data_IF_370241433453
#
_entry.id   IF_370241433453
#
_cell.length_a   1.000
_cell.length_b   1.000
_cell.length_c   1.000
_cell.angle_alpha   90.00
_cell.angle_beta   90.00
_cell.angle_gamma   90.00
#
_symmetry.space_group_name_H-M   'P 1'
#
loop_
_entity.id
_entity.type
_entity.pdbx_description
1 polymer ?
#
# COMPACT_ATOMS: atom_id res chain seq x y z
N UNK A 1 -16.37 -5.82 13.80
CA UNK A 1 -16.67 -5.46 12.85
C UNK A 1 -16.75 -5.80 11.25
N UNK A 2 -17.80 -4.77 11.03
CA UNK A 2 -19.06 -5.30 10.52
C UNK A 2 -18.72 -5.23 9.33
N UNK A 3 -19.41 -5.77 7.36
CA UNK A 3 -18.43 -4.96 6.61
C UNK A 3 -18.46 -3.87 5.87
N UNK A 4 -19.57 -3.36 6.64
CA UNK A 4 -19.24 -1.78 6.20
C UNK A 4 -18.19 -0.98 6.95
N UNK A 5 -17.97 -1.28 8.09
CA UNK A 5 -16.95 -0.66 8.90
C UNK A 5 -15.75 -1.01 8.10
N UNK A 6 -15.32 -2.26 7.53
CA UNK A 6 -14.18 -2.61 6.93
C UNK A 6 -14.03 -2.21 5.77
N UNK A 7 -15.30 -2.29 4.96
CA UNK A 7 -14.81 -1.40 3.35
C UNK A 7 -14.38 0.07 3.82
N UNK A 8 -15.16 0.84 4.68
CA UNK A 8 -14.41 2.16 5.30
C UNK A 8 -12.88 2.05 5.59
N UNK A 9 -12.92 1.11 6.53
CA UNK A 9 -11.05 1.24 6.92
C UNK A 9 -10.42 0.88 5.49
N UNK A 10 -10.50 -0.04 4.85
CA UNK A 10 -9.81 -0.35 3.63
C UNK A 10 -9.84 0.96 2.77
N UNK A 11 -10.89 1.66 2.38
CA UNK A 11 -10.46 2.92 1.60
C UNK A 11 -9.67 3.59 2.40
N UNK A 12 -9.77 3.73 3.62
CA UNK A 12 -9.15 4.93 4.79
C UNK A 12 -7.49 4.68 3.91
N UNK A 13 -7.41 3.02 4.35
CA UNK A 13 -6.13 2.22 3.86
C UNK A 13 -5.58 2.31 2.87
N UNK A 14 -6.23 2.69 2.25
CA UNK A 14 -6.08 2.78 0.67
C UNK A 14 -5.47 4.47 0.43
N UNK A 15 -6.22 5.04 0.57
CA UNK A 15 -5.80 6.82 0.92
C UNK A 15 -4.45 7.09 1.74
N UNK A 16 -4.35 6.43 2.78
CA UNK A 16 -3.05 6.91 3.40
C UNK A 16 -1.99 5.94 2.63
N UNK A 17 -2.33 5.23 2.06
CA UNK A 17 -1.23 4.63 1.22
C UNK A 17 -0.74 5.29 0.27
N UNK A 18 -1.77 5.98 -0.93
CA UNK A 18 -1.63 6.54 -1.87
C UNK A 18 -0.59 7.72 -1.86
N UNK A 19 -1.16 8.29 -0.29
CA UNK A 19 -0.33 9.84 0.42
C UNK A 19 0.85 9.82 1.03
N UNK A 20 0.88 8.54 1.33
CA UNK A 20 2.77 8.00 1.73
C UNK A 20 3.12 7.81 0.42
N UNK A 21 3.35 7.27 -0.95
CA UNK A 21 3.71 6.89 -1.44
C UNK A 21 3.90 7.84 -2.24
N UNK A 22 3.01 9.32 -2.89
CA UNK A 22 3.00 10.16 -2.59
C UNK A 22 4.18 11.28 -1.50
N UNK A 23 4.36 11.11 -1.23
CA UNK A 23 5.38 11.88 -0.04
C UNK A 23 6.62 11.23 -1.06
N UNK A 24 6.61 9.84 -0.29
CA UNK A 24 7.86 9.40 -0.58
C UNK A 24 8.43 9.74 -1.96
N UNK A 25 7.55 9.73 -3.22
CA UNK A 25 8.02 9.84 -3.99
C UNK A 25 8.24 11.65 -4.60
N UNK A 26 7.95 12.19 -4.01
CA UNK A 26 8.33 14.05 -3.83
C UNK A 26 9.46 13.74 -2.74
N UNK A 27 9.76 13.40 -1.80
CA UNK A 27 10.93 13.10 -0.91
C UNK A 27 12.30 12.28 -2.07
N UNK A 28 11.88 11.51 -2.67
CA UNK A 28 12.99 10.99 -3.65
C UNK A 28 14.12 11.92 -4.43
N UNK A 29 13.44 12.95 -5.08
CA UNK A 29 14.03 14.19 -5.46
C UNK A 29 15.24 15.09 -4.72
N UNK A 30 15.49 14.31 -3.28
CA UNK A 30 16.75 15.00 -2.61
C UNK A 30 17.14 14.23 -2.46
N UNK A 31 17.25 12.73 -2.74
CA UNK A 31 17.92 12.00 -2.26
C UNK A 31 19.60 11.75 -3.41
N UNK A 32 20.69 11.11 -2.51
CA UNK A 32 21.91 11.05 -3.57
C UNK A 32 21.61 9.99 -4.35
N UNK A 33 22.27 10.24 -5.41
CA UNK A 33 22.27 9.04 -7.03
C UNK A 33 22.15 7.35 -6.01
N UNK A 34 23.04 7.09 -5.29
CA UNK A 34 23.44 5.49 -5.16
C UNK A 34 22.30 5.05 -4.49
N UNK A 35 21.64 6.09 -3.76
CA UNK A 35 20.09 5.78 -2.80
C UNK A 35 18.71 6.08 -3.63
N UNK A 36 18.86 6.72 -5.11
CA UNK A 36 17.96 6.86 -5.49
C UNK A 36 17.54 5.89 -6.48
N UNK A 37 18.74 4.90 -6.94
CA UNK A 37 18.28 3.75 -7.73
C UNK A 37 17.92 2.79 -6.65
N UNK A 38 17.90 2.53 -5.92
CA UNK A 38 17.50 1.55 -4.95
C UNK A 38 15.89 1.84 -4.50
N UNK A 39 16.14 3.30 -4.08
CA UNK A 39 14.70 3.38 -4.04
C UNK A 39 13.71 3.70 -5.08
N UNK A 40 13.85 4.06 -6.18
CA UNK A 40 12.90 3.87 -7.29
C UNK A 40 12.80 2.23 -7.77
N UNK A 41 13.51 1.83 -7.56
CA UNK A 41 12.77 0.20 -7.41
C UNK A 41 11.90 -0.44 -6.56
N UNK A 42 12.10 -0.25 -5.44
CA UNK A 42 11.38 -0.17 -4.30
C UNK A 42 9.87 0.45 -4.35
N UNK A 43 10.17 1.58 -4.67
CA UNK A 43 9.17 2.48 -5.00
C UNK A 43 8.12 1.60 -6.32
N UNK A 44 8.69 1.52 -7.21
CA UNK A 44 8.09 0.82 -8.17
C UNK A 44 7.08 -0.62 -7.62
N UNK A 45 7.98 -1.47 -6.58
CA UNK A 45 7.23 -2.58 -5.77
C UNK A 45 6.18 -1.94 -5.09
N UNK A 46 6.11 -0.75 -4.49
CA UNK A 46 5.41 -0.23 -3.49
C UNK A 46 3.95 0.04 -4.10
N UNK A 47 4.56 0.77 -5.53
CA UNK A 47 3.47 1.06 -6.39
C UNK A 47 2.42 -0.15 -6.91
N UNK A 48 2.88 -1.22 -7.29
CA UNK A 48 2.39 -2.37 -8.00
C UNK A 48 1.17 -2.88 -6.60
N UNK A 49 1.95 -2.82 -4.99
CA UNK A 49 1.30 -3.36 -4.00
C UNK A 49 0.56 -2.64 -4.01
N UNK A 50 0.56 -1.16 -4.31
CA UNK A 50 -0.86 -0.27 -4.32
C UNK A 50 -1.89 -0.47 -5.12
N UNK A 51 -1.72 -0.70 -6.27
CA UNK A 51 -2.45 -1.49 -7.07
C UNK A 51 -3.03 -2.30 -6.93
N UNK A 52 -2.31 -3.72 -6.73
CA UNK A 52 -3.01 -4.61 -5.93
C UNK A 52 -4.06 -3.88 -4.67
N UNK A 53 -3.57 -3.29 -3.91
CA UNK A 53 -4.18 -3.39 -2.94
C UNK A 53 -5.69 -2.33 -3.35
N UNK A 54 -5.71 -1.79 -4.47
CA UNK A 54 -7.32 -1.01 -4.90
C UNK A 54 -7.80 -1.76 -5.64
N UNK A 55 -7.31 -2.85 -6.75
CA UNK A 55 -7.97 -4.26 -7.33
C UNK A 55 -8.82 -4.86 -5.90
N UNK A 56 -7.87 -5.40 -5.04
CA UNK A 56 -8.54 -6.06 -4.02
C UNK A 56 -9.46 -5.44 -2.59
N UNK A 57 -9.38 -3.70 -2.76
CA UNK A 57 -10.44 -3.39 -2.45
C UNK A 57 -11.65 -3.27 -3.52
N UNK A 58 -11.91 -2.88 -4.50
CA UNK A 58 -12.39 -3.23 -5.15
C UNK A 58 -13.75 -4.40 -5.26
N UNK A 59 -12.90 -5.35 -5.29
CA UNK A 59 -13.82 -7.22 -5.31
C UNK A 59 -14.04 -6.81 -3.69
N UNK A 60 -13.58 -6.26 -3.12
CA UNK A 60 -14.03 -5.97 -1.50
C UNK A 60 -15.13 -5.65 -1.41
N UNK A 61 -15.20 -4.44 -2.18
CA UNK A 61 -16.94 -3.48 -2.36
C UNK A 61 -17.59 -4.38 -3.11
N UNK A 62 -17.48 -4.99 -4.62
CA UNK A 62 -18.77 -6.11 -4.65
C UNK A 62 -18.73 -7.68 -4.07
N UNK A 63 -17.68 -7.96 -3.08
CA UNK A 63 -17.95 -9.12 -2.68
C UNK A 63 -19.15 -9.41 -2.24
N UNK A 64 -19.79 -10.58 -2.29
CA UNK A 64 -20.81 -11.49 -1.36
C UNK A 64 -20.49 -11.71 -0.40
N UNK A 65 -21.86 -12.54 0.95
CA UNK A 65 -21.40 -12.45 1.82
C UNK A 65 -20.73 -13.98 2.06
N UNK A 66 -20.78 -14.81 0.75
CA UNK A 66 -19.99 -16.12 0.92
C UNK A 66 -18.06 -15.89 0.51
N UNK A 67 -18.14 -14.79 0.08
CA UNK A 67 -16.75 -14.50 -0.64
C UNK A 67 -16.23 -13.29 0.06
N UNK A 68 -16.70 -12.73 1.12
CA UNK A 68 -16.29 -11.86 1.87
C UNK A 68 -15.37 -11.66 2.93
N UNK A 69 -15.56 -13.20 3.56
CA UNK A 69 -13.71 -13.46 4.11
C UNK A 69 -12.42 -14.23 3.60
N UNK A 70 -12.92 -14.57 1.93
CA UNK A 70 -11.85 -14.13 1.51
C UNK A 70 -10.79 -13.74 0.87
N UNK A 71 -11.98 -12.15 -0.01
CA UNK A 71 -11.28 -11.01 -0.16
C UNK A 71 -10.84 -10.46 0.95
N UNK A 72 -11.48 -10.29 2.01
CA UNK A 72 -10.53 -9.38 3.60
C UNK A 72 -9.77 -10.24 3.94
N UNK A 73 -9.62 -11.04 3.51
CA UNK A 73 -7.86 -11.87 3.90
C UNK A 73 -7.12 -11.49 2.58
N UNK A 74 -7.89 -11.60 1.57
CA UNK A 74 -6.42 -11.21 0.30
C UNK A 74 -6.12 -9.58 0.46
N UNK A 75 -7.18 -8.64 1.44
CA UNK A 75 -6.81 -7.30 0.67
C UNK A 75 -6.06 -7.03 2.58
N UNK A 76 -6.19 -7.87 3.23
CA UNK A 76 -5.41 -7.53 4.99
C UNK A 76 -4.06 -8.29 4.43
N UNK A 77 -3.47 -9.05 3.62
CA UNK A 77 -2.81 -9.79 2.93
C UNK A 77 -1.79 -8.77 1.64
N UNK A 78 -2.90 -8.57 1.04
CA UNK A 78 -2.44 -6.74 0.14
C UNK A 78 -1.70 -5.36 0.98
N UNK A 79 -2.21 -5.38 2.29
CA UNK A 79 -1.87 -3.99 2.99
C UNK A 79 -0.80 -4.43 3.63
N UNK A 80 -0.95 -5.55 4.40
CA UNK A 80 0.15 -6.04 5.04
C UNK A 80 1.73 -5.65 4.35
N UNK A 81 1.98 -6.32 2.90
CA UNK A 81 2.86 -6.34 2.06
C UNK A 81 3.31 -5.19 1.47
N UNK A 82 2.05 -4.29 1.49
CA UNK A 82 2.57 -2.88 1.14
C UNK A 82 2.93 -2.16 2.42
N UNK A 83 3.04 -2.55 3.47
CA UNK A 83 3.21 -1.54 4.98
C UNK A 83 4.52 -2.04 4.80
N UNK A 84 4.93 -3.61 4.52
CA UNK A 84 6.03 -3.78 4.90
C UNK A 84 6.98 -3.60 3.96
N UNK A 85 6.99 -3.57 2.40
CA UNK A 85 7.60 -2.55 1.82
C UNK A 85 7.54 -1.04 1.89
N UNK A 86 7.14 -0.30 2.03
CA UNK A 86 7.11 1.02 3.20
C UNK A 86 7.72 0.98 4.01
N UNK A 87 8.13 0.57 4.60
CA UNK A 87 8.88 0.32 5.84
C UNK A 87 10.15 0.32 5.71
N UNK A 88 10.27 -0.39 4.88
CA UNK A 88 11.85 -0.58 4.21
C UNK A 88 11.99 0.38 3.53
N UNK A 89 11.56 0.95 2.51
CA UNK A 89 11.52 2.34 1.91
C UNK A 89 11.86 3.25 2.62
N UNK A 90 11.08 3.77 3.93
CA UNK A 90 10.79 4.76 4.75
C UNK A 90 12.05 4.55 5.95
N UNK A 91 12.66 3.48 5.80
CA UNK A 91 14.09 3.17 7.16
C UNK A 91 15.18 3.39 5.80
N UNK A 92 15.12 3.19 4.38
CA UNK A 92 16.40 3.71 3.70
C UNK A 92 16.43 5.59 3.88
N UNK A 93 15.41 5.97 4.07
CA UNK A 93 15.34 7.20 3.82
C UNK A 93 15.51 7.94 5.39
N UNK A 94 15.22 7.16 6.22
CA UNK A 94 15.37 7.76 7.96
C UNK A 94 16.94 7.34 8.31
N UNK A 95 17.49 6.81 7.50
CA UNK A 95 18.82 6.16 8.02
C UNK A 95 19.79 7.11 7.65
N UNK A 96 19.73 8.18 6.75
CA UNK A 96 20.76 9.56 6.60
C UNK A 96 20.45 10.51 7.79
#
# INVERSE_FOLDING_TARGET
MNKQEFKAKAKESIDEVVSKIDEIERKSDKLKDDISKKYEEELAVLKIKKDKLEAEYNKLEDATEDEWEDVKKSFSAASESFKEGFSNLFSMFKKK
#
